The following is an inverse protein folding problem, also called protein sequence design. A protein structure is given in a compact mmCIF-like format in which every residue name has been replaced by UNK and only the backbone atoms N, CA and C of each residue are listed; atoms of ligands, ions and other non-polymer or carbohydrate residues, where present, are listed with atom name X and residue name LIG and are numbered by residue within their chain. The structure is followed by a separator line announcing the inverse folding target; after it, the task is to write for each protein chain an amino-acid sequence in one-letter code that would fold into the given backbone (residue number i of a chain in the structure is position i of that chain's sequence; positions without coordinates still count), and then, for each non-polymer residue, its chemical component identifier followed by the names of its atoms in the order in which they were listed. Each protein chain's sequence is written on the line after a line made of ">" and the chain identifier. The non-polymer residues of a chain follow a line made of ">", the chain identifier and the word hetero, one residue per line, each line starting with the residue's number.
data_IF_108557085737
#
_entry.id   IF_108557085737
#
_cell.length_a   1.000
_cell.length_b   1.000
_cell.length_c   1.000
_cell.angle_alpha   90.00
_cell.angle_beta   90.00
_cell.angle_gamma   90.00
#
_symmetry.space_group_name_H-M   'P 1'
#
loop_
_entity.id
_entity.type
_entity.pdbx_description
1 polymer ?
#
# COMPACT_ATOMS: atom_id res chain seq x y z
N UNK A 1 0.91 -15.11 2.33
CA UNK A 1 0.94 -13.93 2.06
C UNK A 1 -0.82 -14.07 0.92
N UNK A 2 -1.01 -13.17 0.48
CA UNK A 2 -2.30 -13.18 -0.04
C UNK A 2 -2.02 -13.02 -1.53
N UNK A 3 -3.26 -13.67 -2.65
CA UNK A 3 -2.97 -13.48 -3.73
C UNK A 3 -4.12 -12.91 -4.66
N UNK A 4 -4.03 -11.39 -5.50
CA UNK A 4 -5.17 -10.63 -5.69
C UNK A 4 -5.02 -11.03 -7.30
N UNK A 5 -6.04 -11.57 -8.11
CA UNK A 5 -5.63 -11.61 -9.31
C UNK A 5 -5.52 -10.06 -9.84
N UNK A 6 -5.03 -9.86 -10.74
CA UNK A 6 -4.69 -9.06 -11.72
C UNK A 6 -2.95 -8.38 -10.91
N UNK A 7 -2.99 -7.33 -11.86
CA UNK A 7 -1.35 -6.28 -11.15
C UNK A 7 -1.84 -5.26 -10.92
N UNK A 8 -1.47 -4.99 -9.52
CA UNK A 8 -1.75 -3.82 -8.75
C UNK A 8 -0.46 -3.06 -7.96
N UNK A 9 0.02 -1.67 -9.23
CA UNK A 9 1.16 -0.94 -8.13
C UNK A 9 0.37 -0.62 -7.49
N UNK A 10 1.37 0.56 -6.37
CA UNK A 10 1.22 1.19 -5.26
C UNK A 10 0.01 2.28 -6.07
N UNK A 11 -0.03 3.02 -7.17
CA UNK A 11 -0.65 3.71 -7.35
C UNK A 11 -2.18 3.75 -7.64
N UNK A 12 -1.96 1.91 -7.99
CA UNK A 12 -3.65 1.27 -8.15
C UNK A 12 -4.17 1.00 -6.76
N UNK A 13 -3.74 1.48 -5.62
CA UNK A 13 -4.02 0.97 -4.31
C UNK A 13 -4.54 2.07 -3.34
N UNK A 14 -5.50 2.92 -4.29
CA UNK A 14 -6.30 3.89 -3.50
C UNK A 14 -7.19 3.72 -2.09
N UNK A 15 -7.52 4.45 -1.37
CA UNK A 15 -8.03 5.00 -0.23
C UNK A 15 -9.86 4.16 -0.45
N UNK A 16 -10.14 3.39 0.42
CA UNK A 16 -11.21 2.77 0.54
C UNK A 16 -11.51 1.79 -0.49
N UNK A 17 -10.46 1.43 -1.41
CA UNK A 17 -10.29 0.09 -2.46
C UNK A 17 -10.37 -1.65 -1.35
N UNK A 18 -11.11 -2.40 -2.35
CA UNK A 18 -11.48 -3.36 -1.65
C UNK A 18 -10.62 -4.46 -2.62
N UNK A 19 -9.88 -5.07 -2.38
CA UNK A 19 -9.22 -5.95 -3.03
C UNK A 19 -9.64 -7.35 -2.89
N UNK A 20 -10.42 -8.30 -3.83
CA UNK A 20 -10.43 -9.63 -3.61
C UNK A 20 -9.26 -10.69 -3.55
N UNK A 21 -9.34 -11.53 -2.63
CA UNK A 21 -8.09 -12.27 -2.75
C UNK A 21 -8.67 -13.78 -3.40
N UNK A 22 -7.99 -14.68 -3.82
CA UNK A 22 -8.24 -15.69 -4.83
C UNK A 22 -9.00 -16.80 -4.19
N UNK A 23 -8.77 -16.69 -2.11
CA UNK A 23 -9.42 -17.34 -1.43
C UNK A 23 -11.12 -16.22 -0.97
N UNK A 24 -11.23 -16.00 -1.84
CA UNK A 24 -12.76 -14.91 -1.80
C UNK A 24 -12.27 -14.00 -0.62
N UNK A 25 -11.38 -14.05 0.38
CA UNK A 25 -11.18 -13.08 1.17
C UNK A 25 -11.49 -11.17 0.58
N UNK A 26 -11.56 -9.97 1.37
CA UNK A 26 -11.81 -8.76 1.46
C UNK A 26 -10.34 -8.39 2.15
N UNK A 27 -9.65 -8.16 1.63
CA UNK A 27 -8.75 -6.57 1.81
C UNK A 27 -9.34 -5.20 1.83
N UNK A 28 -8.91 -4.46 2.91
CA UNK A 28 -9.70 -3.22 2.70
C UNK A 28 -8.07 -1.98 2.60
N UNK A 29 -8.14 -1.67 1.47
CA UNK A 29 -7.24 -0.48 1.58
C UNK A 29 -7.85 1.21 2.07
N UNK A 30 -6.22 1.30 2.63
CA UNK A 30 -6.35 2.75 2.98
C UNK A 30 -5.14 3.45 2.05
N UNK A 31 -5.19 4.67 1.80
CA UNK A 31 -4.32 5.30 1.34
C UNK A 31 -4.38 6.67 1.47
N UNK A 32 -3.04 7.25 2.39
CA UNK A 32 -2.77 8.38 2.48
C UNK A 32 -2.02 8.96 1.53
N UNK A 33 -2.08 10.28 1.03
CA UNK A 33 -1.47 10.94 -0.35
C UNK A 33 -0.73 12.33 0.44
N UNK A 34 0.25 12.58 0.88
CA UNK A 34 0.75 13.66 1.09
C UNK A 34 1.99 14.08 0.18
N UNK A 35 1.75 15.59 -0.33
CA UNK A 35 2.50 16.19 -1.37
C UNK A 35 3.25 16.67 -0.80
N UNK A 36 4.82 16.32 -0.99
CA UNK A 36 5.85 17.00 -0.32
C UNK A 36 6.46 17.98 -1.32
N UNK A 37 6.29 19.86 -1.29
CA UNK A 37 7.12 19.92 -1.77
C UNK A 37 8.98 20.01 -1.97
N UNK A 38 9.40 19.85 -3.39
CA UNK A 38 10.41 19.52 -2.92
C UNK A 38 11.32 20.65 -2.65
N UNK A 39 12.47 20.75 -1.68
CA UNK A 39 13.54 21.58 -0.88
C UNK A 39 13.12 21.79 0.32
N UNK A 40 12.24 20.96 1.34
CA UNK A 40 11.87 21.08 2.32
C UNK A 40 12.38 19.27 2.64
N UNK A 41 13.23 19.48 3.51
CA UNK A 41 13.84 18.23 4.22
C UNK A 41 13.59 18.22 5.58
N UNK A 42 12.10 17.94 5.71
CA UNK A 42 11.43 17.41 7.24
C UNK A 42 11.71 15.60 7.08
N UNK A 43 12.65 15.22 7.27
CA UNK A 43 12.63 13.70 7.38
C UNK A 43 11.24 13.66 8.74
N UNK A 44 10.06 13.93 8.95
CA UNK A 44 9.43 13.13 9.53
C UNK A 44 9.49 12.60 10.24
N UNK A 45 10.34 11.70 11.06
CA UNK A 45 10.28 10.59 11.91
C UNK A 45 9.31 10.85 12.82
N UNK A 46 8.39 10.94 13.06
CA UNK A 46 7.05 10.97 14.15
C UNK A 46 5.98 10.85 14.28
N UNK A 47 6.14 9.49 14.88
CA UNK A 47 5.53 8.38 15.47
C UNK A 47 4.23 7.46 14.19
N UNK A 48 4.38 6.50 14.18
CA UNK A 48 3.93 4.80 13.86
C UNK A 48 3.35 5.37 12.46
N UNK A 49 3.47 6.07 11.31
CA UNK A 49 3.02 6.61 9.84
C UNK A 49 4.65 5.44 9.04
N UNK A 50 4.50 4.36 9.06
CA UNK A 50 5.70 3.99 7.91
C UNK A 50 4.98 4.56 6.29
N UNK A 51 5.78 5.33 6.33
CA UNK A 51 5.41 5.96 4.36
C UNK A 51 6.15 5.29 3.76
N UNK A 52 5.88 5.24 2.13
CA UNK A 52 6.57 4.90 1.13
C UNK A 52 6.25 6.21 0.02
N UNK A 53 7.66 6.26 -0.45
CA UNK A 53 8.13 7.55 -1.37
C UNK A 53 7.47 7.08 -3.10
N UNK A 54 6.76 7.76 -3.32
CA UNK A 54 6.40 7.90 -5.06
C UNK A 54 6.96 8.88 -5.29
N UNK A 55 7.69 8.77 -6.59
CA UNK A 55 8.19 10.25 -7.31
C UNK A 55 7.09 10.51 -8.69
N UNK A 56 6.33 11.10 -8.86
CA UNK A 56 6.05 11.26 -10.46
C UNK A 56 7.08 12.29 -10.82
N UNK A 57 6.76 12.19 -11.98
CA UNK A 57 8.06 12.81 -13.08
C UNK A 57 7.96 14.63 -12.78
N UNK A 58 7.29 15.25 -12.47
CA UNK A 58 7.24 16.69 -12.49
C UNK A 58 7.32 16.97 -11.00
N UNK A 59 8.22 17.26 -9.71
CA UNK A 59 8.11 18.59 -8.94
C UNK A 59 8.14 18.10 -7.90
N UNK A 60 7.53 17.17 -6.98
CA UNK A 60 6.60 16.86 -5.72
C UNK A 60 6.94 15.43 -5.50
N UNK A 61 7.65 14.99 -4.29
CA UNK A 61 7.84 13.92 -3.77
C UNK A 61 6.22 13.69 -2.81
N UNK A 62 5.84 12.50 -2.94
CA UNK A 62 4.65 12.41 -2.99
C UNK A 62 4.64 11.10 -1.65
N UNK A 63 4.65 11.37 -0.31
CA UNK A 63 4.82 10.65 0.77
C UNK A 63 3.03 9.47 0.81
N UNK A 64 2.90 8.54 0.44
CA UNK A 64 2.39 7.53 0.64
C UNK A 64 2.18 6.71 1.38
N UNK A 65 0.84 7.14 2.49
CA UNK A 65 0.88 5.89 3.67
C UNK A 65 -0.32 4.94 3.03
N UNK A 66 0.22 3.65 2.91
CA UNK A 66 -0.68 2.25 1.85
C UNK A 66 -0.67 1.90 2.71
N UNK A 67 -1.93 1.06 3.89
CA UNK A 67 -2.20 0.00 4.84
C UNK A 67 -3.53 -0.54 4.08
N UNK A 68 -2.99 -2.09 4.26
CA UNK A 68 -3.75 -2.94 3.69
C UNK A 68 -4.36 -3.89 4.79
N UNK A 69 -5.52 -3.98 5.52
CA UNK A 69 -5.99 -4.53 6.88
C UNK A 69 -5.84 -3.40 7.95
N UNK A 70 -5.13 -2.52 7.73
CA UNK A 70 -4.29 -1.62 9.00
C UNK A 70 -2.82 -2.34 9.17
N UNK A 71 -2.13 -2.85 8.41
CA UNK A 71 -0.81 -3.14 8.36
C UNK A 71 -0.46 -2.56 7.26
N UNK A 72 0.95 -1.67 7.29
CA UNK A 72 1.35 -0.81 6.69
C UNK A 72 2.50 -1.54 5.39
N UNK A 73 2.26 -1.00 4.07
CA UNK A 73 3.04 -1.30 2.87
C UNK A 73 4.58 -0.86 3.59
N UNK A 74 5.38 -1.79 3.74
CA UNK A 74 7.04 -1.81 3.87
C UNK A 74 7.71 -1.05 2.40
N UNK A 75 7.31 -1.91 1.47
CA UNK A 75 7.96 -1.45 0.17
C UNK A 75 6.72 -2.03 -0.81
N UNK A 76 6.36 -1.06 -2.05
CA UNK A 76 5.48 -1.57 -2.51
C UNK A 76 5.82 -1.74 -4.31
N UNK A 77 5.62 -2.33 -5.08
CA UNK A 77 5.81 -2.34 -6.37
C UNK A 77 7.04 -3.10 -6.51
N UNK A 78 6.98 -4.45 -6.32
CA UNK A 78 8.38 -5.35 -6.08
C UNK A 78 7.88 -6.42 -7.72
N UNK A 79 8.77 -6.34 -8.75
CA UNK A 79 8.33 -6.82 -9.79
C UNK A 79 8.64 -8.83 -9.72
N UNK A 80 7.54 -9.26 -9.91
CA UNK A 80 7.47 -11.12 -10.39
C UNK A 80 7.61 -11.00 -11.45
N UNK A 81 7.98 -12.78 -11.58
CA UNK A 81 7.54 -12.82 -12.72
C UNK A 81 6.12 -13.25 -13.33
N UNK A 82 4.93 -13.06 -12.45
CA UNK A 82 3.66 -13.04 -12.51
C UNK A 82 3.05 -12.06 -11.99
N UNK A 83 3.37 -11.03 -11.44
CA UNK A 83 2.41 -10.51 -10.59
C UNK A 83 3.38 -9.15 -9.71
N UNK A 84 3.06 -8.36 -8.67
CA UNK A 84 3.95 -7.25 -8.23
C UNK A 84 3.61 -7.59 -7.07
N UNK A 85 4.58 -7.49 -6.09
CA UNK A 85 4.13 -7.77 -4.39
C UNK A 85 4.46 -6.92 -3.90
N UNK A 86 3.62 -6.57 -2.84
CA UNK A 86 3.72 -5.86 -1.69
C UNK A 86 4.19 -5.99 -0.59
N UNK A 87 5.09 -5.73 0.46
CA UNK A 87 5.42 -6.16 1.42
C UNK A 87 5.14 -5.25 2.82
N UNK A 88 4.04 -5.83 3.74
CA UNK A 88 3.25 -5.46 4.63
C UNK A 88 4.04 -5.54 6.14
N UNK A 89 3.75 -4.80 7.10
CA UNK A 89 4.79 -5.19 8.01
C UNK A 89 3.85 -6.09 9.18
N UNK A 90 2.21 -6.60 8.88
CA UNK A 90 1.36 -7.11 9.84
C UNK A 90 0.93 -8.66 8.89
N UNK A 91 0.70 -9.64 10.11
CA UNK A 91 0.18 -10.87 9.18
C UNK A 91 -1.35 -10.19 9.02
N UNK A 92 -1.71 -10.53 7.71
CA UNK A 92 -3.27 -10.16 7.52
C UNK A 92 -4.12 -11.32 7.62
N UNK A 93 -4.75 -11.71 8.63
CA UNK A 93 -5.62 -12.03 9.23
C UNK A 93 -6.58 -12.80 8.16
N UNK A 94 -7.17 -14.09 7.43
CA UNK A 94 -8.21 -14.41 6.90
C UNK A 94 -9.90 -14.23 8.25
N UNK A 95 -10.63 -13.27 6.88
CA UNK A 95 -11.88 -13.02 8.02
C UNK A 95 -12.58 -14.33 6.73
N UNK A 96 -12.56 -15.37 7.60
CA UNK A 96 -13.72 -16.57 6.79
C UNK A 96 -15.11 -15.72 7.62
N UNK A 97 -15.82 -15.59 6.51
CA UNK A 97 -17.70 -15.35 6.81
C UNK A 97 -18.03 -16.83 6.82
N UNK A 98 -18.63 -17.30 8.18
CA UNK A 98 -18.91 -17.88 8.00
C UNK A 98 -20.40 -18.00 7.59
N UNK A 99 -20.73 -18.76 6.62
CA UNK A 99 -21.98 -18.68 5.80
C UNK A 99 -22.74 -18.95 6.80
#
# INVERSE_FOLDING_TARGET
>A
YHIVPGYYTADDLLDRLFLKTLEGQRLRVWSDVSEIPLGEEEIATGGDALSYISSDTVTTSVRESITINGGHVLKANVIADNGIMHVIDKVLIPQFTML
#
